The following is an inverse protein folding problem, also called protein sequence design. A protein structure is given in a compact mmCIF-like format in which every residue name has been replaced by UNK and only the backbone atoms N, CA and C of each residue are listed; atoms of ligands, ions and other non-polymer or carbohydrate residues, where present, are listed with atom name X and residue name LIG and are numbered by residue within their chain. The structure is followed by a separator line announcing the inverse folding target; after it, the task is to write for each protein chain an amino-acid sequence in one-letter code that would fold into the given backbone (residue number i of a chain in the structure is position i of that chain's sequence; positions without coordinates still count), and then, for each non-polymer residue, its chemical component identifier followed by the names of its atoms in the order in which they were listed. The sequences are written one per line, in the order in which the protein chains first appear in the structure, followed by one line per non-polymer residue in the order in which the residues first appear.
data_IF_749449801121
#
_entry.id   IF_749449801121
#
_cell.length_a   1.000
_cell.length_b   1.000
_cell.length_c   1.000
_cell.angle_alpha   90.00
_cell.angle_beta   90.00
_cell.angle_gamma   90.00
#
_symmetry.space_group_name_H-M   'P 1'
#
loop_
_entity.id
_entity.type
_entity.pdbx_description
1 polymer ?
#
# COMPACT_ATOMS: atom_id res chain seq x y z
N UNK A 1 23.96 24.28 23.51
CA UNK A 1 24.13 23.05 22.64
C UNK A 1 26.02 22.67 22.68
N UNK A 2 25.64 21.27 22.92
CA UNK A 2 27.11 20.51 23.71
C UNK A 2 28.55 20.40 22.67
N UNK A 3 29.42 20.77 23.69
CA UNK A 3 30.74 20.11 22.57
C UNK A 3 30.36 18.78 21.43
N UNK A 4 29.47 17.80 22.74
CA UNK A 4 29.54 16.57 21.67
C UNK A 4 28.51 16.65 20.64
N UNK A 5 27.55 17.29 20.95
CA UNK A 5 26.66 17.59 19.90
C UNK A 5 26.97 18.33 18.60
N UNK A 6 28.11 19.34 18.85
CA UNK A 6 28.89 20.02 17.48
C UNK A 6 30.03 19.16 16.83
N UNK A 7 30.25 17.74 17.38
CA UNK A 7 31.24 16.67 17.07
C UNK A 7 30.26 15.79 16.57
N UNK A 8 29.14 15.65 16.72
CA UNK A 8 28.42 14.75 15.87
C UNK A 8 27.92 15.20 14.79
N UNK A 9 27.48 16.99 14.79
CA UNK A 9 27.26 17.43 13.52
C UNK A 9 28.63 17.45 12.26
N UNK A 10 29.73 17.78 12.88
CA UNK A 10 31.02 17.26 11.72
C UNK A 10 31.55 16.28 11.48
N UNK A 11 31.01 14.86 12.34
CA UNK A 11 31.33 13.81 11.41
C UNK A 11 30.14 13.11 10.74
N UNK A 12 29.11 13.86 10.50
CA UNK A 12 27.53 13.75 9.62
C UNK A 12 27.43 12.80 10.12
N UNK A 13 27.10 11.84 11.01
CA UNK A 13 25.85 11.74 12.09
C UNK A 13 24.72 11.91 12.40
N UNK A 14 24.50 11.97 10.99
CA UNK A 14 22.70 12.32 11.85
C UNK A 14 21.64 11.29 12.44
N UNK A 15 21.75 12.17 13.55
CA UNK A 15 21.10 11.65 14.56
C UNK A 15 20.36 10.74 14.03
N UNK A 16 20.02 9.30 14.62
CA UNK A 16 19.13 8.20 14.57
C UNK A 16 18.29 8.66 15.27
N UNK A 17 16.61 9.18 13.75
CA UNK A 17 15.42 9.79 14.78
C UNK A 17 14.98 7.92 15.44
N UNK A 18 14.53 8.48 16.14
CA UNK A 18 13.82 7.23 16.86
C UNK A 18 12.60 7.06 16.04
N UNK A 19 11.95 5.90 15.96
CA UNK A 19 10.76 5.45 14.83
C UNK A 19 11.05 3.78 14.39
N UNK A 20 9.83 4.11 13.78
CA UNK A 20 9.59 2.97 13.33
C UNK A 20 10.33 2.34 11.70
N UNK A 21 11.55 1.70 11.44
CA UNK A 21 12.11 1.24 10.31
C UNK A 21 11.29 0.98 9.09
N UNK A 22 11.32 0.87 7.68
CA UNK A 22 11.00 0.29 6.87
C UNK A 22 10.40 -1.19 7.26
N UNK A 23 11.76 -1.92 7.91
CA UNK A 23 11.18 -3.58 8.16
C UNK A 23 10.16 -3.46 9.15
N UNK A 24 9.93 -2.67 10.01
CA UNK A 24 9.24 -2.84 10.88
C UNK A 24 7.68 -2.55 10.80
N UNK A 25 7.75 -1.46 9.62
CA UNK A 25 6.20 -0.77 9.10
C UNK A 25 5.74 -2.40 8.40
N UNK A 26 6.67 -2.66 7.70
CA UNK A 26 6.23 -3.98 7.02
C UNK A 26 5.89 -5.15 7.78
N UNK A 27 6.47 -5.39 8.81
CA UNK A 27 5.88 -6.01 9.72
C UNK A 27 4.62 -6.26 10.29
N UNK A 28 4.47 -5.07 10.60
CA UNK A 28 3.02 -4.27 11.42
C UNK A 28 1.97 -4.60 10.04
N UNK A 29 2.69 -4.08 8.99
CA UNK A 29 1.76 -3.98 7.79
C UNK A 29 1.13 -5.89 7.20
N UNK A 30 2.36 -6.61 7.88
CA UNK A 30 2.14 -7.96 7.47
C UNK A 30 0.88 -8.95 8.33
N UNK A 31 1.12 -8.38 9.68
CA UNK A 31 0.49 -8.77 10.69
C UNK A 31 -1.09 -8.26 10.80
N UNK A 32 -1.35 -7.58 10.54
CA UNK A 32 -2.42 -6.85 9.95
C UNK A 32 -3.29 -7.69 8.55
N UNK A 33 -2.31 -7.63 7.73
CA UNK A 33 -2.88 -8.71 6.37
C UNK A 33 -3.05 -9.96 7.40
N UNK A 34 -1.96 -10.23 7.82
CA UNK A 34 -2.77 -11.82 8.53
C UNK A 34 -3.83 -12.06 8.91
N UNK A 35 -4.20 -11.26 9.68
CA UNK A 35 -5.45 -10.72 10.54
C UNK A 35 -6.86 -10.34 9.16
N UNK A 36 -6.45 -10.03 8.32
CA UNK A 36 -7.55 -9.96 6.82
C UNK A 36 -7.80 -11.69 6.77
N UNK A 37 -6.33 -12.15 6.44
CA UNK A 37 -6.78 -13.95 6.24
C UNK A 37 -6.97 -14.82 6.89
N UNK A 38 -7.05 -14.59 7.97
CA UNK A 38 -7.42 -14.89 9.46
C UNK A 38 -8.76 -14.68 9.43
N UNK A 39 -9.38 -13.30 8.97
CA UNK A 39 -10.62 -13.19 9.13
C UNK A 39 -11.50 -13.43 8.03
N UNK A 40 -11.04 -14.02 7.22
CA UNK A 40 -12.24 -14.85 6.20
C UNK A 40 -11.89 -16.41 5.80
N UNK A 41 -10.83 -16.79 6.29
CA UNK A 41 -10.80 -18.24 6.22
C UNK A 41 -10.51 -19.17 7.76
N UNK A 42 -9.51 -18.85 7.82
CA UNK A 42 -9.13 -19.35 9.24
C UNK A 42 -10.12 -19.61 10.50
N UNK A 43 -10.57 -18.21 10.53
CA UNK A 43 -12.29 -18.00 12.02
C UNK A 43 -13.31 -18.77 11.59
N UNK A 44 -13.48 -18.37 10.43
CA UNK A 44 -14.73 -19.52 9.91
C UNK A 44 -14.71 -21.08 9.81
N UNK A 45 -13.28 -21.39 9.57
CA UNK A 45 -13.10 -22.41 9.70
C UNK A 45 -13.01 -23.27 11.17
N UNK A 46 -12.53 -22.63 12.22
CA UNK A 46 -12.21 -22.89 13.58
C UNK A 46 -13.62 -22.69 14.31
N UNK A 47 -14.66 -21.87 14.15
CA UNK A 47 -15.75 -21.18 14.78
C UNK A 47 -16.93 -21.49 14.10
N UNK A 48 -17.36 -22.37 12.76
CA UNK A 48 -18.12 -22.52 12.16
C UNK A 48 -18.71 -20.88 11.58
N UNK A 49 -20.44 -21.78 11.14
CA UNK A 49 -20.90 -19.91 10.68
C UNK A 49 -20.83 -19.25 11.27
N UNK A 50 -20.56 -18.30 11.05
CA UNK A 50 -20.27 -17.36 11.66
C UNK A 50 -21.92 -16.12 11.85
N UNK A 51 -22.84 -16.39 11.03
CA UNK A 51 -23.47 -16.16 11.28
C UNK A 51 -24.91 -16.55 12.16
N UNK A 52 -24.29 -17.77 13.02
CA UNK A 52 -25.63 -18.29 13.82
C UNK A 52 -24.61 -18.15 15.04
N UNK A 53 -23.54 -17.22 15.37
CA UNK A 53 -22.83 -16.78 16.49
C UNK A 53 -22.54 -15.44 16.42
N UNK A 54 -23.35 -14.57 17.36
CA UNK A 54 -22.80 -13.12 17.38
C UNK A 54 -21.67 -12.65 17.84
N UNK A 55 -20.96 -13.90 19.03
CA UNK A 55 -19.55 -13.59 19.11
C UNK A 55 -18.73 -13.93 17.75
N UNK A 56 -19.02 -15.49 17.23
CA UNK A 56 -17.90 -15.48 16.33
C UNK A 56 -18.39 -14.11 14.69
N UNK A 57 -19.28 -13.82 14.55
CA UNK A 57 -19.70 -12.89 14.19
C UNK A 57 -18.40 -11.35 14.24
N UNK A 58 -18.45 -11.04 15.47
CA UNK A 58 -18.08 -9.86 15.53
C UNK A 58 -16.72 -10.11 15.30
N UNK A 59 -15.87 -11.34 16.12
CA UNK A 59 -14.86 -11.61 15.88
C UNK A 59 -14.41 -11.31 14.72
N UNK A 60 -15.07 -12.41 13.42
CA UNK A 60 -14.63 -12.01 12.17
C UNK A 60 -14.26 -10.46 11.52
N UNK A 61 -15.47 -9.72 11.75
CA UNK A 61 -16.05 -8.45 11.55
C UNK A 61 -13.99 -7.65 12.10
N UNK A 62 -14.13 -7.91 13.59
CA UNK A 62 -12.84 -7.08 14.02
C UNK A 62 -11.74 -7.27 13.70
N UNK A 63 -11.51 -8.73 13.36
CA UNK A 63 -10.61 -8.75 12.49
C UNK A 63 -10.36 -8.55 11.03
N UNK A 64 -11.62 -8.54 10.37
CA UNK A 64 -11.21 -7.98 8.76
C UNK A 64 -11.01 -6.30 9.13
N UNK A 65 -11.60 -5.59 10.09
CA UNK A 65 -11.45 -4.15 10.36
C UNK A 65 -10.04 -3.81 10.52
N UNK A 66 -9.51 -4.83 11.43
CA UNK A 66 -8.19 -4.48 11.96
C UNK A 66 -7.30 -4.39 10.83
N UNK A 67 -7.26 -5.60 9.68
CA UNK A 67 -6.58 -5.34 8.69
C UNK A 67 -6.21 -4.34 7.55
N UNK A 68 -7.82 -3.81 7.71
CA UNK A 68 -7.28 -2.23 6.71
C UNK A 68 -6.31 -1.40 7.37
N UNK A 69 -5.96 -1.39 8.52
CA UNK A 69 -4.67 -1.03 8.75
C UNK A 69 -3.19 -0.97 8.01
N UNK A 70 -3.38 -2.15 7.42
CA UNK A 70 -2.41 -2.28 6.41
C UNK A 70 -2.43 -1.94 5.50
N UNK A 71 -3.55 -1.05 5.12
CA UNK A 71 -3.83 -0.24 3.61
C UNK A 71 -2.93 0.73 3.31
N UNK A 72 -3.10 1.97 4.62
CA UNK A 72 -2.08 2.97 4.10
C UNK A 72 -0.57 2.81 4.53
N UNK A 73 -0.14 1.72 5.00
CA UNK A 73 1.25 0.88 4.72
C UNK A 73 1.76 1.14 3.81
N UNK A 74 0.64 -0.01 3.15
CA UNK A 74 1.18 -0.65 1.75
C UNK A 74 1.17 0.46 1.18
N UNK A 75 0.25 1.17 0.96
CA UNK A 75 0.75 2.55 0.14
C UNK A 75 1.83 3.62 0.31
N UNK A 76 1.87 3.74 2.02
CA UNK A 76 3.21 4.36 1.70
C UNK A 76 4.71 4.22 1.52
N UNK A 77 4.75 2.48 1.65
CA UNK A 77 5.94 1.64 1.59
C UNK A 77 6.14 1.52 -0.10
N UNK A 78 4.68 1.39 -0.89
CA UNK A 78 4.90 1.78 -2.15
C UNK A 78 5.42 2.68 -2.90
N UNK A 79 4.69 3.68 -2.44
CA UNK A 79 5.50 5.48 -2.32
C UNK A 79 6.89 5.74 -2.42
N UNK A 80 7.23 5.36 -1.17
CA UNK A 80 8.55 4.96 -0.88
C UNK A 80 9.55 4.19 -1.78
N UNK A 81 9.23 3.30 -1.92
CA UNK A 81 9.56 2.11 -3.27
C UNK A 81 9.86 2.80 -4.09
N UNK A 82 8.93 3.30 -4.81
CA UNK A 82 9.12 4.36 -5.91
C UNK A 82 10.01 5.74 -6.26
N UNK A 83 10.18 6.14 -4.77
CA UNK A 83 10.86 6.90 -4.63
C UNK A 83 12.68 6.24 -5.17
N UNK A 84 13.48 5.10 -4.39
CA UNK A 84 14.19 4.45 -3.77
C UNK A 84 14.56 3.42 -5.07
N UNK A 85 13.50 3.41 -5.74
CA UNK A 85 13.80 1.84 -6.76
C UNK A 85 15.12 2.27 -7.97
N UNK A 86 15.66 1.95 -8.16
CA UNK A 86 16.74 1.76 -9.17
C UNK A 86 16.24 2.03 -10.86
N UNK A 87 15.00 0.44 -10.95
CA UNK A 87 14.27 0.35 -12.07
C UNK A 87 12.60 0.56 -11.61
N UNK A 88 11.74 1.11 -12.52
CA UNK A 88 10.47 1.13 -12.23
C UNK A 88 10.06 0.24 -12.80
N UNK A 89 10.10 -0.80 -14.19
CA UNK A 89 9.78 -1.51 -14.77
C UNK A 89 10.00 -2.97 -14.27
N UNK A 90 10.99 -2.97 -13.42
CA UNK A 90 10.82 -4.16 -12.57
C UNK A 90 10.53 -4.29 -11.75
N UNK A 91 9.95 -3.06 -10.65
CA UNK A 91 9.47 -3.29 -10.01
C UNK A 91 7.75 -3.42 -9.70
N UNK A 92 7.12 -2.94 -11.02
CA UNK A 92 6.30 -2.92 -11.38
C UNK A 92 5.63 -4.76 -11.84
N UNK A 93 7.03 -5.04 -12.69
CA UNK A 93 7.06 -6.72 -12.84
C UNK A 93 6.88 -7.62 -11.65
N UNK A 94 7.53 -7.33 -10.84
CA UNK A 94 7.73 -8.19 -9.53
C UNK A 94 5.98 -7.94 -8.58
N UNK A 95 5.85 -6.89 -8.30
CA UNK A 95 4.37 -6.74 -8.08
C UNK A 95 3.06 -7.73 -8.98
N UNK A 96 3.15 -7.61 -10.00
CA UNK A 96 2.28 -8.17 -11.10
C UNK A 96 2.57 -9.65 -10.87
N UNK A 97 3.69 -10.09 -11.04
CA UNK A 97 3.77 -11.40 -10.73
C UNK A 97 3.51 -11.95 -9.19
N UNK A 98 3.46 -11.38 -8.17
CA UNK A 98 2.89 -11.49 -6.77
C UNK A 98 1.69 -11.28 -7.14
N UNK A 99 0.92 -10.34 -7.75
CA UNK A 99 -0.68 -10.28 -7.85
C UNK A 99 -1.06 -11.16 -8.47
N UNK A 100 -0.60 -12.08 -9.75
CA UNK A 100 -0.80 -13.60 -10.57
C UNK A 100 -0.79 -14.33 -9.79
N UNK A 101 0.66 -14.57 -9.02
CA UNK A 101 0.48 -15.68 -8.10
C UNK A 101 -0.51 -15.73 -7.24
N UNK A 102 -0.99 -14.84 -6.33
CA UNK A 102 -1.59 -14.59 -5.37
C UNK A 102 -3.18 -14.96 -5.84
N UNK A 103 -3.42 -14.93 -6.66
CA UNK A 103 -4.84 -15.19 -7.65
C UNK A 103 -5.74 -16.15 -7.54
N UNK A 104 -4.53 -17.34 -7.53
CA UNK A 104 -5.26 -18.95 -7.21
C UNK A 104 -5.88 -19.27 -6.06
N UNK A 105 -4.51 -18.77 -5.26
CA UNK A 105 -5.41 -19.07 -3.58
C UNK A 105 -6.21 -17.96 -2.86
N UNK A 106 -6.36 -16.52 -3.65
CA UNK A 106 -7.34 -15.85 -3.17
C UNK A 106 -8.64 -16.41 -3.41
N UNK A 107 -8.68 -16.50 -4.89
CA UNK A 107 -9.71 -17.25 -5.48
C UNK A 107 -10.41 -18.80 -4.23
N UNK A 108 -9.84 -19.49 -4.00
CA UNK A 108 -9.84 -20.39 -3.78
C UNK A 108 -10.70 -20.56 -2.24
N UNK A 109 -10.20 -19.27 -1.46
CA UNK A 109 -10.71 -18.93 -0.17
C UNK A 109 -11.84 -17.78 -0.53
N UNK A 110 -12.16 -16.85 -1.24
CA UNK A 110 -13.09 -16.33 -1.39
C UNK A 110 -14.07 -16.96 -2.37
N UNK A 111 -14.14 -17.90 -2.96
CA UNK A 111 -15.49 -18.26 -3.92
C UNK A 111 -14.97 -19.99 -3.68
N UNK A 112 -13.96 -20.63 -3.56
CA UNK A 112 -13.86 -22.00 -3.94
C UNK A 112 -13.26 -22.75 -4.42
N UNK A 113 -12.93 -21.71 -5.83
CA UNK A 113 -12.70 -22.24 -6.95
C UNK A 113 -11.35 -21.46 -7.17
N UNK A 114 -10.57 -22.26 -7.91
CA UNK A 114 -8.96 -21.68 -8.04
C UNK A 114 -8.85 -20.72 -9.21
N UNK A 115 -10.00 -20.59 -9.97
CA UNK A 115 -10.02 -19.94 -11.37
C UNK A 115 -11.57 -19.01 -10.99
N UNK A 116 -11.62 -17.65 -10.90
CA UNK A 116 -12.69 -16.85 -10.72
C UNK A 116 -12.27 -15.72 -10.60
N UNK A 117 -13.17 -14.85 -11.93
CA UNK A 117 -12.04 -13.74 -12.25
C UNK A 117 -13.36 -12.80 -11.88
N UNK A 118 -14.26 -12.80 -10.88
CA UNK A 118 -15.40 -11.97 -10.37
C UNK A 118 -14.68 -10.99 -9.58
N UNK A 119 -13.56 -11.13 -8.99
CA UNK A 119 -12.44 -10.29 -8.13
C UNK A 119 -11.35 -10.53 -8.31
N UNK A 120 -10.55 -9.53 -7.97
CA UNK A 120 -9.27 -9.29 -8.04
C UNK A 120 -8.79 -9.21 -6.34
N UNK A 121 -7.10 -9.99 -6.38
CA UNK A 121 -6.43 -9.74 -5.10
C UNK A 121 -6.33 -7.98 -4.69
N UNK A 122 -6.10 -7.81 -3.24
CA UNK A 122 -5.64 -6.40 -3.17
C UNK A 122 -4.26 -5.87 -3.84
N UNK A 123 -3.45 -6.78 -4.41
CA UNK A 123 -1.83 -6.64 -4.84
C UNK A 123 -1.92 -5.68 -6.35
N UNK A 124 -3.38 -6.21 -6.83
CA UNK A 124 -3.87 -5.47 -8.06
C UNK A 124 -3.75 -3.99 -8.02
N UNK A 125 -4.74 -3.81 -6.67
CA UNK A 125 -4.32 -2.30 -6.39
C UNK A 125 -3.16 -1.79 -6.21
N UNK A 126 -1.98 -2.56 -5.59
CA UNK A 126 -0.64 -1.24 -5.83
C UNK A 126 0.04 -1.62 -7.19
N UNK A 127 -0.53 -2.54 -7.95
CA UNK A 127 -0.12 -2.69 -9.36
C UNK A 127 -0.50 -1.09 -10.05
N UNK A 128 -1.98 -1.08 -10.30
CA UNK A 128 -2.42 0.03 -10.40
C UNK A 128 -2.16 1.48 -9.89
N UNK A 129 -2.30 1.78 -8.52
CA UNK A 129 -1.45 2.88 -7.74
C UNK A 129 0.10 2.94 -8.73
N UNK A 130 0.45 2.37 -8.99
CA UNK A 130 2.18 2.28 -9.04
C UNK A 130 1.98 2.38 -10.55
N UNK A 131 1.18 1.79 -11.40
CA UNK A 131 1.06 2.30 -12.84
C UNK A 131 0.60 3.89 -13.14
N UNK A 132 -0.35 4.07 -12.30
CA UNK A 132 -0.84 5.52 -12.55
C UNK A 132 0.11 6.37 -11.46
N UNK A 133 0.65 6.00 -10.14
CA UNK A 133 1.69 6.69 -9.73
C UNK A 133 3.02 7.51 -11.06
N UNK A 134 2.97 6.17 -11.76
CA UNK A 134 3.92 6.50 -12.28
C UNK A 134 4.12 7.61 -13.78
N UNK A 135 3.03 7.35 -14.14
CA UNK A 135 1.96 8.08 -15.51
C UNK A 135 1.83 9.88 -14.80
N UNK A 136 1.68 9.86 -13.94
CA UNK A 136 1.25 11.20 -13.02
C UNK A 136 2.52 12.15 -12.48
N UNK A 137 3.58 11.05 -12.24
CA UNK A 137 4.95 11.74 -12.35
C UNK A 137 5.68 11.88 -13.68
N UNK A 138 5.65 11.00 -14.96
CA UNK A 138 5.75 11.34 -16.09
C UNK A 138 5.20 12.46 -16.53
N UNK A 139 3.87 12.79 -16.42
CA UNK A 139 2.86 13.92 -16.65
C UNK A 139 3.76 15.49 -16.43
N UNK A 140 3.61 15.25 -14.57
CA UNK A 140 4.41 16.25 -13.96
C UNK A 140 5.68 16.66 -14.73
N UNK A 141 6.51 16.05 -14.73
CA UNK A 141 7.64 15.85 -15.43
C UNK A 141 7.97 16.77 -16.86
N UNK A 142 7.07 16.22 -18.06
CA UNK A 142 6.76 16.65 -18.84
C UNK A 142 6.13 18.49 -19.26
N UNK A 143 5.22 18.59 -18.49
CA UNK A 143 4.36 19.52 -18.31
C UNK A 143 4.41 20.82 -17.45
N UNK A 144 5.59 20.12 -16.29
CA UNK A 144 5.30 20.79 -14.49
C UNK A 144 7.03 21.17 -14.08
N UNK A 145 7.82 20.04 -14.46
CA UNK A 145 9.40 20.56 -13.93
C UNK A 145 9.14 19.71 -12.78
N UNK A 146 8.33 19.40 -11.93
CA UNK A 146 8.33 19.31 -10.40
C UNK A 146 7.89 17.69 -10.49
N UNK A 147 8.56 17.04 -10.94
CA UNK A 147 8.82 15.06 -10.75
C UNK A 147 9.55 14.83 -9.82
N UNK A 148 9.52 13.87 -9.05
CA UNK A 148 10.49 13.02 -8.66
C UNK A 148 11.36 12.08 -9.19
N UNK A 149 11.17 11.62 -10.43
CA UNK A 149 11.92 11.45 -10.75
C UNK A 149 12.27 11.72 -12.54
N UNK A 150 13.37 12.41 -12.90
CA UNK A 150 13.31 12.81 -14.60
C UNK A 150 13.79 11.90 -15.30
N UNK A 151 12.73 11.85 -16.53
CA UNK A 151 12.81 10.67 -16.81
C UNK A 151 13.28 11.02 -18.54
N UNK A 152 14.51 9.77 -18.86
CA UNK A 152 14.87 9.85 -20.11
C UNK A 152 14.13 9.58 -21.34
N UNK A 153 14.40 10.75 -22.33
CA UNK A 153 13.45 11.24 -23.50
C UNK A 153 11.97 11.93 -23.31
N UNK A 154 11.60 11.96 -22.17
CA UNK A 154 10.88 12.81 -21.93
C UNK A 154 10.95 14.23 -22.18
N UNK A 155 10.44 15.58 -22.94
CA UNK A 155 10.20 16.88 -23.19
C UNK A 155 9.92 17.67 -22.15
N UNK A 156 10.66 18.66 -21.39
CA UNK A 156 9.93 19.81 -20.57
C UNK A 156 9.58 21.32 -21.51
N UNK A 157 8.42 21.35 -21.38
CA UNK A 157 7.85 22.60 -21.95
C UNK A 157 6.02 22.61 -22.19
N UNK A 158 5.94 21.92 -21.45
CA UNK A 158 3.97 22.47 -21.73
C UNK A 158 2.97 22.71 -21.09
N UNK A 159 2.09 23.32 -21.51
CA UNK A 159 1.09 24.01 -20.10
C UNK A 159 0.55 23.54 -19.16
N UNK A 160 0.54 24.29 -17.88
CA UNK A 160 -0.02 23.86 -16.59
C UNK A 160 -1.39 23.06 -17.13
N UNK A 161 -2.24 23.89 -17.58
CA UNK A 161 -3.83 23.52 -18.09
C UNK A 161 -3.92 22.02 -18.47
N UNK A 162 -2.91 21.57 -19.89
CA UNK A 162 -2.55 20.09 -20.05
C UNK A 162 -2.07 19.16 -18.98
N UNK A 163 -1.36 19.60 -18.14
CA UNK A 163 -0.55 19.10 -16.60
C UNK A 163 -1.56 18.08 -15.89
N UNK A 164 -2.66 19.37 -15.76
CA UNK A 164 -3.94 18.84 -14.45
C UNK A 164 -5.00 18.23 -15.51
N UNK A 165 -5.43 18.36 -16.83
CA UNK A 165 -6.32 17.47 -17.54
C UNK A 165 -6.00 16.31 -17.64
N UNK A 166 -4.84 16.25 -17.58
CA UNK A 166 -3.74 14.73 -18.36
C UNK A 166 -3.90 13.60 -16.89
N UNK A 167 -3.35 14.45 -15.66
CA UNK A 167 -3.81 14.26 -14.04
C UNK A 167 -4.37 13.51 -14.27
N UNK A 168 -6.05 14.53 -13.96
CA UNK A 168 -7.53 13.93 -13.59
C UNK A 168 -7.71 12.71 -14.34
N UNK A 169 -7.33 12.97 -16.30
CA UNK A 169 -7.99 11.73 -16.76
C UNK A 169 -7.04 10.67 -16.51
N UNK A 170 -6.12 10.49 -16.16
CA UNK A 170 -4.96 9.43 -15.53
C UNK A 170 -5.81 8.65 -14.33
N UNK A 171 -5.85 9.59 -12.96
CA UNK A 171 -6.62 9.40 -11.81
C UNK A 171 -7.92 8.53 -12.28
N UNK A 172 -8.84 9.00 -12.88
CA UNK A 172 -10.06 8.68 -12.97
C UNK A 172 -10.23 7.53 -13.84
N UNK A 173 -9.10 7.11 -14.97
CA UNK A 173 -9.02 5.66 -15.31
C UNK A 173 -8.34 4.83 -14.26
N UNK A 174 -7.81 4.90 -13.65
CA UNK A 174 -6.98 4.34 -12.46
C UNK A 174 -8.44 3.81 -11.52
N UNK A 175 -9.29 4.68 -10.92
CA UNK A 175 -10.37 4.37 -9.97
C UNK A 175 -11.06 3.68 -10.66
N UNK A 176 -11.69 4.37 -12.48
CA UNK A 176 -12.42 3.59 -12.46
C UNK A 176 -12.23 1.56 -13.13
N UNK A 177 -10.65 1.44 -13.48
CA UNK A 177 -9.76 0.28 -13.38
C UNK A 177 -10.27 -0.62 -12.36
N UNK A 178 -9.72 -0.11 -11.17
CA UNK A 178 -9.55 -0.54 -9.56
C UNK A 178 -11.29 -0.85 -9.69
N UNK A 179 -12.59 -0.07 -9.94
CA UNK A 179 -13.73 -0.67 -9.67
C UNK A 179 -14.38 -1.42 -10.69
N UNK A 180 -14.12 -1.12 -11.87
CA UNK A 180 -14.74 -2.30 -12.82
C UNK A 180 -14.19 -3.87 -12.83
N UNK A 181 -12.58 -4.32 -12.10
CA UNK A 181 -12.21 -5.10 -12.02
C UNK A 181 -12.29 -5.79 -10.80
N UNK A 182 -13.08 -5.22 -9.53
CA UNK A 182 -13.53 -5.12 -8.02
C UNK A 182 -12.07 -5.69 -7.42
N UNK A 183 -11.52 -4.97 -6.95
CA UNK A 183 -9.97 -4.93 -6.83
C UNK A 183 -9.33 -4.77 -5.42
N UNK A 184 -9.96 -5.81 -4.75
CA UNK A 184 -9.72 -6.21 -3.55
C UNK A 184 -10.91 -5.62 -2.62
N UNK A 185 -11.92 -6.20 -3.13
CA UNK A 185 -13.45 -5.66 -2.56
C UNK A 185 -13.45 -6.62 -1.05
N UNK A 186 -13.30 -5.98 -0.27
CA UNK A 186 -12.99 -7.29 1.30
C UNK A 186 -14.30 -7.39 1.67
N UNK A 187 -15.21 -8.60 1.24
CA UNK A 187 -16.49 -8.57 1.75
C UNK A 187 -17.60 -7.40 1.21
N UNK A 188 -17.58 -6.61 0.11
CA UNK A 188 -18.27 -5.56 -0.52
C UNK A 188 -18.34 -4.40 0.50
N UNK A 189 -17.47 -4.42 1.49
CA UNK A 189 -17.57 -3.11 2.35
C UNK A 189 -16.77 -1.98 2.19
N UNK A 190 -15.73 -2.66 1.69
CA UNK A 190 -14.75 -1.69 1.76
C UNK A 190 -13.82 -2.44 0.47
N UNK A 191 -13.60 -0.96 -0.94
CA UNK A 191 -12.56 -0.87 -2.02
C UNK A 191 -11.49 -0.45 -1.90
N UNK A 192 -10.85 -2.09 -1.03
CA UNK A 192 -9.23 -1.61 -0.45
C UNK A 192 -8.28 -1.09 -1.99
N UNK A 193 -8.56 -1.46 -3.06
CA UNK A 193 -7.77 -0.65 -4.38
C UNK A 193 -8.09 0.63 -4.86
N UNK A 194 -9.41 1.31 -4.05
CA UNK A 194 -9.42 2.64 -4.76
C UNK A 194 -8.83 2.98 -3.33
N UNK A 195 -8.97 2.62 -1.79
CA UNK A 195 -8.29 3.69 -1.32
C UNK A 195 -6.66 3.49 -1.22
N UNK A 196 -6.12 2.23 -1.48
CA UNK A 196 -5.23 2.28 -1.49
C UNK A 196 -4.19 3.23 -2.90
N UNK A 197 -4.82 3.64 -4.07
CA UNK A 197 -4.43 4.83 -5.13
C UNK A 197 -4.92 5.82 -4.15
N UNK A 198 -6.22 6.27 -3.48
CA UNK A 198 -6.05 7.54 -2.84
C UNK A 198 -4.89 8.34 -2.17
N UNK A 199 -4.57 7.47 -0.95
CA UNK A 199 -3.31 7.14 -0.36
C UNK A 199 -2.05 7.43 -0.97
N UNK A 200 -1.80 6.48 -2.20
CA UNK A 200 -0.87 7.16 -2.82
C UNK A 200 -0.50 8.59 -3.78
N UNK A 201 -1.67 8.62 -3.81
CA UNK A 201 -2.44 10.59 -4.33
C UNK A 201 -2.10 11.36 -3.73
N UNK A 202 -2.29 10.71 -2.20
CA UNK A 202 -2.34 12.06 -1.03
C UNK A 202 -0.67 11.93 -0.75
N UNK A 203 -0.14 10.94 -0.80
CA UNK A 203 1.70 10.86 -0.60
C UNK A 203 2.38 11.79 -1.86
N UNK A 204 2.43 11.13 -3.11
CA UNK A 204 2.55 11.52 -3.63
C UNK A 204 2.21 13.47 -4.22
N UNK A 205 1.06 13.98 -3.70
CA UNK A 205 0.51 15.46 -4.04
C UNK A 205 1.11 16.38 -2.71
N UNK A 206 1.34 16.07 -1.44
CA UNK A 206 1.68 16.31 -0.44
C UNK A 206 2.98 15.19 0.08
N UNK A 207 3.72 15.24 -0.85
CA UNK A 207 5.51 14.83 -0.34
C UNK A 207 5.88 15.82 0.05
N UNK A 208 5.92 17.35 0.11
CA UNK A 208 6.38 18.16 -0.03
C UNK A 208 6.23 18.95 1.34
N UNK A 209 5.03 18.16 2.61
CA UNK A 209 4.46 19.12 3.36
C UNK A 209 4.02 17.91 3.86
N UNK A 210 4.81 17.18 4.86
CA UNK A 210 4.98 16.36 5.41
C UNK A 210 4.04 16.10 6.75
N UNK A 211 3.76 17.17 7.02
CA UNK A 211 2.30 17.41 8.17
C UNK A 211 0.95 17.01 8.05
N UNK A 212 1.09 18.00 6.71
CA UNK A 212 -0.02 18.54 5.72
C UNK A 212 -0.71 17.11 5.36
N UNK A 213 0.13 16.07 4.83
CA UNK A 213 0.17 14.83 4.10
C UNK A 213 -0.28 13.62 5.10
N UNK A 214 0.06 13.51 6.37
CA UNK A 214 -0.34 12.68 7.48
C UNK A 214 -1.60 12.72 7.46
N UNK A 215 -1.94 14.47 8.38
CA UNK A 215 -3.33 15.19 8.56
C UNK A 215 -4.47 14.46 7.50
N UNK A 216 -4.19 14.58 6.01
CA UNK A 216 -4.64 14.38 4.63
C UNK A 216 -5.00 13.15 4.60
N UNK A 217 -4.10 11.95 5.27
CA UNK A 217 -4.14 10.73 4.95
C UNK A 217 -5.03 9.92 6.27
N UNK A 218 -4.65 10.63 7.48
CA UNK A 218 -5.19 10.17 8.55
C UNK A 218 -7.06 10.78 8.18
N UNK A 219 -7.41 11.51 7.71
CA UNK A 219 -9.10 12.05 7.91
C UNK A 219 -9.29 10.97 6.44
N UNK A 220 -8.86 10.75 5.59
CA UNK A 220 -9.04 10.09 4.35
C UNK A 220 -8.96 8.78 5.34
N UNK A 221 -8.27 8.08 6.15
CA UNK A 221 -8.57 6.98 6.87
C UNK A 221 -9.66 7.15 8.05
N UNK A 222 -10.24 8.33 8.38
CA UNK A 222 -10.88 8.47 9.28
C UNK A 222 -12.72 7.87 8.63
N UNK A 223 -12.45 8.71 7.39
CA UNK A 223 -13.81 8.96 7.08
C UNK A 223 -14.01 7.33 6.40
N UNK A 224 -13.02 6.64 5.44
CA UNK A 224 -13.07 5.35 5.71
C UNK A 224 -13.12 4.18 6.35
N UNK A 225 -14.58 4.28 7.29
CA UNK A 225 -14.21 3.48 8.43
C UNK A 225 -13.01 3.20 9.67
N UNK A 226 -12.59 4.24 10.08
CA UNK A 226 -11.77 4.81 11.21
C UNK A 226 -9.95 3.57 11.40
N UNK A 227 -10.28 2.62 11.03
CA UNK A 227 -9.00 1.51 11.08
C UNK A 227 -7.93 2.18 10.01
N UNK A 228 -8.21 2.76 8.70
CA UNK A 228 -6.78 2.95 7.84
C UNK A 228 -6.41 4.24 8.80
N UNK A 229 -7.30 5.29 9.16
CA UNK A 229 -6.69 6.30 10.34
C UNK A 229 -5.82 5.93 11.38
N UNK A 230 -6.31 4.63 12.10
CA UNK A 230 -5.34 4.02 12.51
C UNK A 230 -3.77 3.56 12.13
N UNK A 231 -3.84 2.66 10.83
CA UNK A 231 -2.76 2.40 10.37
C UNK A 231 -1.81 3.67 9.44
N UNK A 232 -2.26 4.88 9.66
CA UNK A 232 -1.98 6.30 9.58
C UNK A 232 -1.33 6.34 10.44
N UNK A 233 -1.66 6.46 11.77
CA UNK A 233 -0.77 6.94 12.98
C UNK A 233 0.67 6.01 13.41
N UNK A 234 0.42 4.59 12.80
CA UNK A 234 1.58 4.12 12.85
C UNK A 234 2.43 4.43 11.87
N UNK A 235 1.99 4.81 10.56
CA UNK A 235 3.30 5.74 9.86
C UNK A 235 3.44 6.57 10.11
N UNK A 236 3.08 7.37 11.41
CA UNK A 236 3.41 8.73 11.28
C UNK A 236 4.85 8.77 12.49
N UNK A 237 5.04 7.05 13.14
CA UNK A 237 6.01 7.48 13.88
C UNK A 237 7.16 6.84 13.11
N UNK A 238 7.16 6.29 11.93
CA UNK A 238 7.98 6.11 11.22
C UNK A 238 9.47 6.32 11.13
N UNK A 239 10.44 5.65 10.79
CA UNK A 239 11.80 6.51 10.68
C UNK A 239 12.18 6.30 8.94
N UNK A 240 12.96 7.45 8.46
CA UNK A 240 13.72 6.99 7.31
C UNK A 240 14.97 5.72 6.87
N UNK A 241 14.90 4.93 8.09
CA UNK A 241 15.75 3.93 8.08
C UNK A 241 15.06 3.07 7.39
N UNK A 242 16.28 2.22 6.79
CA UNK A 242 15.37 0.96 6.02
C UNK A 242 14.99 -0.03 6.61
N UNK A 243 16.21 -0.63 7.82
CA UNK A 243 16.03 -1.10 9.36
C UNK A 243 16.15 -2.97 8.59
N UNK A 244 16.59 -3.12 6.89
CA UNK A 244 17.21 -4.43 6.70
C UNK A 244 18.77 -5.31 7.39
N UNK A 245 19.04 -5.89 7.80
CA UNK A 245 20.42 -6.81 8.21
C UNK A 245 20.68 -7.46 7.29
N UNK A 246 19.97 -7.55 6.33
CA UNK A 246 20.51 -9.02 5.10
C UNK A 246 19.76 -8.41 3.75
N UNK A 247 20.62 -8.45 2.75
CA UNK A 247 20.12 -7.95 1.18
C UNK A 247 18.93 -9.23 0.81
N UNK A 248 18.67 -9.86 1.16
CA UNK A 248 17.90 -11.02 0.80
C UNK A 248 16.48 -10.89 1.37
N UNK A 249 16.00 -10.60 2.17
CA UNK A 249 15.12 -9.84 3.07
C UNK A 249 14.42 -9.05 2.36
N UNK A 250 14.91 -8.41 1.27
CA UNK A 250 13.91 -8.00 0.02
C UNK A 250 13.09 -8.70 -0.55
N UNK A 251 13.19 -9.48 -0.80
CA UNK A 251 12.87 -10.93 -1.32
C UNK A 251 11.48 -11.44 -0.78
N UNK A 252 11.93 -11.75 0.37
CA UNK A 252 11.14 -12.57 1.38
C UNK A 252 10.05 -11.66 1.45
N UNK A 253 10.09 -10.81 1.35
CA UNK A 253 8.48 -10.13 1.46
C UNK A 253 7.75 -10.19 0.59
N UNK A 254 7.59 -10.12 -0.78
CA UNK A 254 7.28 -10.59 -1.55
C UNK A 254 6.17 -12.16 -1.73
N UNK A 255 6.82 -12.61 -1.01
CA UNK A 255 6.47 -14.12 -0.57
C UNK A 255 5.56 -14.40 0.72
N UNK A 256 5.80 -13.07 1.59
CA UNK A 256 4.61 -13.19 2.39
C UNK A 256 3.08 -13.36 2.33
N UNK A 257 2.55 -12.13 1.57
CA UNK A 257 1.40 -12.34 1.10
C UNK A 257 0.77 -13.92 0.28
N UNK A 258 1.38 -14.03 -1.02
CA UNK A 258 1.56 -15.30 -1.12
C UNK A 258 1.19 -16.35 -0.65
N UNK A 259 1.93 -17.10 0.56
CA UNK A 259 2.06 -17.36 1.37
C UNK A 259 1.24 -17.41 2.87
N UNK A 260 0.62 -16.47 3.01
CA UNK A 260 -0.51 -16.42 4.11
C UNK A 260 -1.42 -16.53 3.30
N UNK A 261 -2.02 -15.96 2.18
CA UNK A 261 -3.27 -16.59 1.48
C UNK A 261 -3.15 -17.88 1.00
N UNK A 262 -2.04 -18.88 1.11
CA UNK A 262 -1.92 -20.69 0.42
C UNK A 262 -2.46 -21.09 2.08
N UNK A 263 -1.84 -20.04 3.59
CA UNK A 263 -2.30 -20.68 4.47
C UNK A 263 -3.71 -20.82 5.02
N UNK A 264 -4.50 -19.39 4.54
CA UNK A 264 -5.52 -19.70 4.44
C UNK A 264 -6.54 -20.26 4.01
N UNK A 265 -6.18 -20.82 2.60
CA UNK A 265 -6.61 -21.88 1.50
C UNK A 265 -6.47 -23.14 1.73
N UNK A 266 -5.45 -23.43 3.24
CA UNK A 266 -5.48 -24.62 3.52
C UNK A 266 -6.10 -24.88 4.87
N UNK A 267 -6.51 -23.64 5.42
CA UNK A 267 -7.61 -24.01 7.01
C UNK A 267 -8.59 -24.68 6.75
#
# INVERSE_FOLDING_TARGET
MNEVEMAKQRRGEKRRRKGLSVFRLKMIGALFMALGVAGVSVLPAMLGDPTQDMAALTVVVACTAASWCAIPIYSWLLFDGYRHTGSIGKYVLRLFIVAVVSDVPYDLIMTGKPFDLSAQNSVYGLVIALVVLMLVDWIAYQYGGESLRPWSGAQRGGAAAVRWLLTIVVILAGLLWALLLRVGVDQRIMYTGVLTLLFVLVFYFLNARENTMMFTAGLLGAVMCITPGIGVAFLHYRNDEVGFKQSWTKWAWYAVYPVLLIIGALA
#
